data_IF_957894707590
#
_entry.id   IF_957894707590
#
_cell.length_a   1.000
_cell.length_b   1.000
_cell.length_c   1.000
_cell.angle_alpha   90.00
_cell.angle_beta   90.00
_cell.angle_gamma   90.00
#
_symmetry.space_group_name_H-M   'P 1'
#
loop_
_entity.id
_entity.type
_entity.pdbx_description
1 polymer ?
#
# COMPACT_ATOMS: atom_id res chain seq x y z
N UNK A 1 -2.84 -35.74 -14.40
CA UNK A 1 -3.04 -34.59 -14.43
C UNK A 1 -2.93 -34.20 -12.70
N UNK A 2 -2.17 -33.86 -12.34
CA UNK A 2 -1.20 -33.30 -11.11
C UNK A 2 -0.79 -31.77 -11.22
N UNK A 3 -1.86 -31.28 -10.27
CA UNK A 3 -1.84 -29.74 -9.69
C UNK A 3 -1.56 -28.89 -9.94
N UNK A 4 -3.14 -27.90 -10.97
CA UNK A 4 -2.64 -26.64 -11.12
C UNK A 4 -3.75 -26.20 -10.01
N UNK A 5 -3.36 -25.99 -8.60
CA UNK A 5 -4.02 -24.87 -7.74
C UNK A 5 -3.30 -24.70 -7.06
N UNK A 6 -2.44 -23.10 -6.87
CA UNK A 6 -2.03 -22.64 -5.66
C UNK A 6 -1.40 -21.83 -6.04
N UNK A 7 -1.62 -20.96 -7.21
CA UNK A 7 -1.94 -19.38 -7.30
C UNK A 7 -3.31 -18.66 -7.26
N UNK A 8 -3.15 -17.30 -6.75
CA UNK A 8 -4.40 -16.21 -6.49
C UNK A 8 -4.95 -16.79 -5.48
N UNK A 9 -4.88 -15.79 -4.39
CA UNK A 9 -5.23 -15.06 -3.59
C UNK A 9 -4.85 -13.98 -2.39
N UNK A 10 -3.76 -13.74 -2.92
CA UNK A 10 -3.28 -12.66 -1.30
C UNK A 10 -4.02 -11.57 -1.91
N UNK A 11 -5.28 -11.61 -1.83
CA UNK A 11 -6.50 -10.38 -1.58
C UNK A 11 -6.33 -9.55 -0.29
N UNK A 12 -5.18 -8.65 -0.89
CA UNK A 12 -4.74 -7.14 0.12
C UNK A 12 -6.08 -6.82 0.40
N UNK A 13 -6.79 -7.46 1.75
CA UNK A 13 -7.53 -6.48 2.13
C UNK A 13 -7.53 -5.31 3.17
N UNK A 14 -7.43 -4.05 2.42
CA UNK A 14 -7.14 -2.80 2.55
C UNK A 14 -8.06 -2.69 3.87
N UNK A 15 -7.87 -2.65 5.09
CA UNK A 15 -8.91 -2.64 5.86
C UNK A 15 -9.45 -1.24 5.74
N UNK A 16 -11.29 -1.39 6.17
CA UNK A 16 -12.11 0.15 6.10
C UNK A 16 -11.52 1.20 7.26
N UNK A 17 -11.50 2.10 5.84
CA UNK A 17 -11.17 3.45 6.72
C UNK A 17 -10.72 3.42 8.44
N UNK A 18 -12.39 2.78 8.62
CA UNK A 18 -12.12 2.99 10.46
C UNK A 18 -12.06 2.12 11.43
N UNK A 19 -10.60 1.17 10.63
CA UNK A 19 -10.15 0.55 11.39
C UNK A 19 -8.44 0.85 11.37
N UNK A 20 -7.94 1.85 10.68
CA UNK A 20 -7.28 2.22 10.55
C UNK A 20 -6.61 3.10 11.45
N UNK A 21 -5.11 3.15 11.76
CA UNK A 21 -4.51 3.53 12.74
C UNK A 21 -4.54 5.33 12.24
N UNK A 22 -5.14 6.65 13.31
CA UNK A 22 -5.51 7.69 12.63
C UNK A 22 -4.78 7.96 11.86
N UNK A 23 -3.45 8.50 11.80
CA UNK A 23 -2.18 8.86 11.20
C UNK A 23 -2.31 8.10 10.09
N UNK A 24 -2.56 6.86 9.39
CA UNK A 24 -2.41 6.23 8.53
C UNK A 24 -4.01 6.74 7.62
N UNK A 25 -5.20 6.87 8.26
CA UNK A 25 -5.93 7.50 7.54
C UNK A 25 -6.06 8.90 7.08
N UNK A 26 -5.66 9.76 7.97
CA UNK A 26 -4.64 11.19 7.40
C UNK A 26 -4.11 11.21 6.32
N UNK A 27 -3.00 10.24 6.36
CA UNK A 27 -2.17 9.66 4.72
C UNK A 27 -3.07 9.54 3.52
N UNK A 28 -3.92 8.55 4.01
CA UNK A 28 -4.80 8.08 2.68
C UNK A 28 -5.83 9.37 2.19
N UNK A 29 -6.36 10.21 3.47
CA UNK A 29 -7.45 10.61 3.21
C UNK A 29 -6.68 11.91 1.84
N UNK A 30 -5.81 12.86 2.44
CA UNK A 30 -4.70 13.83 1.79
C UNK A 30 -4.01 13.15 0.87
N UNK A 31 -3.73 12.28 0.62
CA UNK A 31 -3.07 11.61 -0.95
C UNK A 31 -3.63 9.90 -1.07
N UNK A 32 -5.00 10.26 -1.81
CA UNK A 32 -5.75 8.89 -1.94
C UNK A 32 -5.08 7.72 -2.97
N UNK A 33 -4.35 8.56 -4.11
CA UNK A 33 -3.54 7.55 -4.81
C UNK A 33 -2.70 6.10 -4.19
N UNK A 34 -2.43 6.75 -2.66
CA UNK A 34 -1.09 5.52 -2.19
C UNK A 34 -2.42 4.77 -1.69
N UNK A 35 -3.11 4.25 -1.62
CA UNK A 35 -4.36 3.24 -0.96
C UNK A 35 -4.35 2.48 -2.06
N UNK A 36 -4.60 2.54 -3.42
CA UNK A 36 -4.49 1.78 -4.56
C UNK A 36 -3.13 1.35 -5.18
N UNK A 37 -1.93 1.90 -4.74
CA UNK A 37 -0.69 1.26 -5.23
C UNK A 37 -0.05 0.68 -4.97
N UNK A 38 0.43 -0.13 -5.90
CA UNK A 38 1.12 -1.28 -5.68
C UNK A 38 2.43 -1.17 -6.32
N UNK A 39 3.76 -1.25 -4.90
CA UNK A 39 4.64 -1.23 -5.35
C UNK A 39 5.88 -2.69 -5.16
N UNK A 40 4.99 -3.82 -5.87
CA UNK A 40 5.41 -5.06 -5.76
C UNK A 40 6.37 -5.17 -6.95
N UNK A 41 7.60 -5.58 -6.88
CA UNK A 41 8.72 -5.64 -7.41
C UNK A 41 9.71 -4.33 -7.79
N UNK A 42 8.99 -2.77 -7.19
CA UNK A 42 9.70 -1.53 -7.67
C UNK A 42 10.69 -1.21 -6.75
N UNK A 43 11.74 -0.73 -7.08
CA UNK A 43 12.46 0.23 -6.56
C UNK A 43 11.74 1.48 -5.98
N UNK A 44 12.55 1.49 -5.02
CA UNK A 44 12.15 3.35 -3.91
C UNK A 44 12.24 4.23 -4.84
N UNK A 45 13.22 4.50 -5.58
CA UNK A 45 13.25 5.56 -7.16
C UNK A 45 12.00 5.31 -7.64
N UNK A 46 12.02 4.19 -7.85
CA UNK A 46 10.60 4.10 -9.21
C UNK A 46 9.22 4.54 -8.41
N UNK A 47 9.33 3.76 -7.05
CA UNK A 47 7.93 4.42 -6.43
C UNK A 47 7.84 6.31 -6.25
N UNK A 48 9.22 6.99 -6.05
CA UNK A 48 9.20 8.06 -6.57
C UNK A 48 8.84 8.88 -7.74
N UNK A 49 9.41 7.99 -8.57
CA UNK A 49 8.74 8.20 -10.15
C UNK A 49 7.33 8.52 -10.41
N UNK A 50 7.02 8.11 -9.87
CA UNK A 50 5.40 7.21 -10.24
C UNK A 50 4.45 8.07 -9.60
N UNK A 51 4.67 7.88 -7.69
CA UNK A 51 4.17 9.15 -7.12
C UNK A 51 4.54 10.02 -6.92
N UNK A 52 5.46 10.89 -7.43
CA UNK A 52 6.18 12.07 -7.30
C UNK A 52 6.61 12.45 -5.87
N UNK A 53 7.16 13.03 -4.93
CA UNK A 53 8.02 12.94 -3.81
C UNK A 53 7.38 12.81 -2.48
N UNK A 54 6.26 13.91 -2.85
CA UNK A 54 5.02 14.20 -1.36
C UNK A 54 4.82 12.61 -0.89
N UNK A 55 3.99 12.33 -2.25
CA UNK A 55 3.05 11.22 -2.45
C UNK A 55 3.76 9.84 -2.07
N UNK A 56 4.91 9.36 -2.35
CA UNK A 56 5.72 8.04 -2.27
C UNK A 56 6.09 8.75 -0.84
N UNK A 57 6.61 9.70 0.12
CA UNK A 57 6.95 9.82 1.41
C UNK A 57 5.84 9.12 2.56
N UNK A 58 4.93 9.77 1.71
CA UNK A 58 3.11 9.46 2.12
C UNK A 58 3.02 7.87 2.17
N UNK A 59 3.25 7.59 0.91
CA UNK A 59 2.87 6.04 0.77
C UNK A 59 4.04 5.10 1.74
N UNK A 60 5.26 5.35 1.83
CA UNK A 60 6.21 4.69 2.71
C UNK A 60 5.88 4.99 4.49
N UNK A 61 5.35 6.16 4.36
CA UNK A 61 4.26 5.95 5.96
C UNK A 61 3.31 5.62 6.07
N UNK A 62 2.51 5.28 5.58
CA UNK A 62 1.02 4.51 5.55
C UNK A 62 1.71 3.28 5.10
N UNK A 63 2.22 2.70 4.57
CA UNK A 63 3.11 1.08 4.88
C UNK A 63 3.77 1.00 6.17
N UNK A 64 4.19 1.98 6.24
CA UNK A 64 5.03 1.55 7.28
C UNK A 64 3.67 1.58 9.12
N UNK A 65 2.92 2.25 9.38
CA UNK A 65 1.66 2.51 9.81
C UNK A 65 1.07 1.34 10.02
N UNK A 66 0.74 0.46 8.59
CA UNK A 66 -0.20 -0.61 8.50
C UNK A 66 0.71 -1.68 9.18
N UNK A 67 1.98 -1.68 8.58
CA UNK A 67 2.57 -3.38 9.69
C UNK A 67 2.90 -2.92 10.73
N UNK A 68 2.00 -1.91 11.52
CA UNK A 68 3.04 -1.97 12.62
C UNK A 68 1.75 -2.82 13.74
N UNK A 69 3.01 -4.05 14.86
CA UNK A 69 1.69 -5.14 15.35
C UNK A 69 0.67 -4.45 16.22
#
# INVERSE_FOLDING_TARGET
MTAVHDVLEHVSVVPPAAELPAAARILAETYPQIVDFDSTGMSVEEVHYFLGESAAIAYFQYRFLLNRP
#
